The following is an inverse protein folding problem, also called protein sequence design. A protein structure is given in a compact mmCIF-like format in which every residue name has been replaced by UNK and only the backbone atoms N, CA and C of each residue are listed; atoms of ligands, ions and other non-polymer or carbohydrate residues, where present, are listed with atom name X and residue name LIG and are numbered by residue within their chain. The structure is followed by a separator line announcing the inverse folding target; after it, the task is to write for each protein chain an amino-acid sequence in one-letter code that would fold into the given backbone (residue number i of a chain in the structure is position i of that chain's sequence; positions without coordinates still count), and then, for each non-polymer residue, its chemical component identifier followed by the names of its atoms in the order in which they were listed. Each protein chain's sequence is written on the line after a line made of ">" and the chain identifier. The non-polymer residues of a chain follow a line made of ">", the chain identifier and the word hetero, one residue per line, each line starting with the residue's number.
data_IF_619615385705
#
_entry.id   IF_619615385705
#
_cell.length_a   1.000
_cell.length_b   1.000
_cell.length_c   1.000
_cell.angle_alpha   90.00
_cell.angle_beta   90.00
_cell.angle_gamma   90.00
#
_symmetry.space_group_name_H-M   'P 1'
#
loop_
_entity.id
_entity.type
_entity.pdbx_description
1 polymer ?
#
# COMPACT_ATOMS: atom_id res chain seq x y z
N UNK A 1 14.99 13.55 -6.79
CA UNK A 1 14.45 11.88 -6.55
C UNK A 1 13.13 11.31 -6.36
N UNK A 2 12.53 10.51 -7.01
CA UNK A 2 11.34 10.15 -6.73
C UNK A 2 11.10 9.63 -4.94
N UNK A 3 10.16 9.40 -4.34
CA UNK A 3 9.92 9.19 -3.80
C UNK A 3 10.09 7.59 -3.04
N UNK A 4 10.32 6.88 -2.44
CA UNK A 4 10.67 5.28 -2.55
C UNK A 4 9.42 4.53 -2.38
N UNK A 5 8.15 5.14 -2.40
CA UNK A 5 6.75 4.99 -2.58
C UNK A 5 6.75 4.75 -4.09
N UNK A 6 6.63 5.54 -4.75
CA UNK A 6 7.13 5.66 -6.12
C UNK A 6 7.98 4.19 -6.61
N UNK A 7 8.75 4.40 -6.34
CA UNK A 7 10.07 3.78 -6.35
C UNK A 7 9.45 2.11 -6.51
N UNK A 8 9.24 1.82 -5.53
CA UNK A 8 9.05 0.67 -5.08
C UNK A 8 7.42 -0.07 -5.93
N UNK A 9 6.59 1.10 -5.94
CA UNK A 9 5.51 0.52 -6.83
C UNK A 9 5.55 0.45 -8.29
N UNK A 10 6.56 1.33 -9.06
CA UNK A 10 7.32 1.17 -10.45
C UNK A 10 8.06 0.03 -10.69
N UNK A 11 8.52 -0.56 -9.40
CA UNK A 11 8.79 -2.15 -9.67
C UNK A 11 7.83 -3.05 -9.57
N UNK A 12 6.90 -3.27 -8.70
CA UNK A 12 5.49 -3.87 -8.83
C UNK A 12 5.07 -3.89 -10.30
N UNK A 13 4.68 -2.42 -11.01
CA UNK A 13 4.71 -3.04 -12.37
C UNK A 13 5.45 -3.47 -13.05
N UNK A 14 6.15 -3.41 -13.25
CA UNK A 14 7.50 -4.20 -13.90
C UNK A 14 7.07 -5.25 -13.60
N UNK A 15 7.32 -5.66 -12.46
CA UNK A 15 7.24 -7.37 -12.27
C UNK A 15 5.33 -8.01 -12.19
N UNK A 16 4.62 -6.84 -12.79
CA UNK A 16 2.83 -7.42 -13.44
C UNK A 16 2.73 -7.32 -14.33
N UNK A 17 3.90 -6.93 -15.23
CA UNK A 17 3.32 -6.15 -16.38
C UNK A 17 2.18 -5.79 -16.71
N UNK A 18 1.83 -4.92 -15.63
CA UNK A 18 0.59 -3.87 -15.42
C UNK A 18 0.88 -2.88 -14.68
N UNK A 19 -0.07 -1.50 -15.11
CA UNK A 19 -0.13 -0.28 -14.63
C UNK A 19 -1.12 0.09 -13.75
N UNK A 20 -0.50 -0.10 -12.53
CA UNK A 20 -1.48 -0.23 -11.45
C UNK A 20 -1.89 1.54 -11.17
N UNK A 21 -3.36 1.27 -10.99
CA UNK A 21 -3.86 2.99 -10.93
C UNK A 21 -3.68 3.52 -9.27
N UNK A 22 -2.52 4.56 -9.36
CA UNK A 22 -2.10 5.11 -7.78
C UNK A 22 -3.03 6.35 -7.50
N UNK A 23 -3.23 6.07 -6.18
CA UNK A 23 -3.95 6.76 -5.26
C UNK A 23 -5.22 6.65 -5.28
N UNK A 24 -5.70 5.52 -5.88
CA UNK A 24 -7.27 4.96 -6.35
C UNK A 24 -8.00 4.78 -4.65
N UNK A 25 -9.29 5.58 -5.24
CA UNK A 25 -10.37 5.63 -4.33
C UNK A 25 -11.57 4.52 -4.50
N UNK A 26 -11.56 3.75 -3.74
CA UNK A 26 -13.40 3.39 -3.32
C UNK A 26 -14.41 3.06 -2.77
N UNK A 27 -15.62 3.42 -3.28
CA UNK A 27 -16.88 4.52 -2.44
C UNK A 27 -16.97 3.05 -1.38
N UNK A 28 -16.94 2.16 -1.36
CA UNK A 28 -16.72 1.32 -0.04
C UNK A 28 -15.89 1.21 0.95
N UNK A 29 -14.46 1.88 0.88
CA UNK A 29 -13.43 2.11 1.97
C UNK A 29 -13.46 3.88 2.16
N UNK A 30 -13.95 3.75 3.54
CA UNK A 30 -14.29 5.47 4.05
C UNK A 30 -13.33 5.41 5.02
N UNK A 31 -13.47 6.79 5.05
CA UNK A 31 -12.52 7.15 6.18
C UNK A 31 -13.36 7.45 7.49
N UNK A 32 -13.14 8.45 8.34
CA UNK A 32 -13.86 8.71 9.67
C UNK A 32 -14.88 10.01 8.65
N UNK A 33 -15.85 9.62 9.39
CA UNK A 33 -16.67 10.70 9.06
C UNK A 33 -16.74 12.21 10.01
N UNK A 34 -17.37 12.84 9.21
CA UNK A 34 -17.58 14.70 10.02
C UNK A 34 -18.41 14.75 10.12
N UNK A 35 -18.96 16.00 11.31
CA UNK A 35 -20.16 16.24 11.82
C UNK A 35 -21.11 16.26 10.85
N UNK A 36 -20.61 16.73 9.71
CA UNK A 36 -21.79 16.91 8.67
C UNK A 36 -22.44 15.12 8.21
N UNK A 37 -21.63 14.27 8.37
CA UNK A 37 -22.09 13.08 8.16
C UNK A 37 -21.47 12.46 6.93
N UNK A 38 -21.00 13.36 6.34
CA UNK A 38 -19.29 13.11 5.23
C UNK A 38 -18.74 11.94 5.49
N UNK A 39 -18.28 10.80 5.18
CA UNK A 39 -16.95 10.17 5.52
C UNK A 39 -16.13 10.45 3.88
N UNK A 40 -14.90 10.63 4.08
CA UNK A 40 -13.75 10.92 3.13
C UNK A 40 -13.33 9.12 2.48
N UNK A 41 -13.41 9.13 1.24
CA UNK A 41 -12.76 7.67 0.67
C UNK A 41 -11.18 7.87 0.99
N UNK A 42 -10.70 6.42 1.71
CA UNK A 42 -9.49 6.32 1.81
C UNK A 42 -8.73 6.12 0.52
N UNK A 43 -7.67 6.60 0.31
CA UNK A 43 -7.13 6.06 -1.00
C UNK A 43 -6.16 5.05 -0.79
N UNK A 44 -5.75 4.04 -1.93
CA UNK A 44 -4.67 3.51 -1.66
C UNK A 44 -3.94 3.86 -2.44
N UNK A 45 -2.67 3.09 -2.51
CA UNK A 45 -1.16 3.29 -3.09
C UNK A 45 -1.27 3.11 -4.45
N UNK A 46 -1.46 1.85 -4.64
CA UNK A 46 -1.80 1.32 -6.17
C UNK A 46 -2.97 0.09 -6.37
N UNK A 47 -4.12 0.49 -7.22
CA UNK A 47 -4.93 -0.77 -7.27
C UNK A 47 -4.39 -1.14 -9.13
N UNK A 48 -4.64 -2.75 -9.06
CA UNK A 48 -4.61 -3.38 -10.20
C UNK A 48 -5.84 -4.55 -10.34
N UNK A 49 -6.59 -3.93 -11.44
CA UNK A 49 -7.86 -4.26 -11.83
C UNK A 49 -7.89 -5.65 -12.38
N UNK A 50 -7.16 -6.06 -13.17
CA UNK A 50 -6.70 -7.63 -13.66
C UNK A 50 -6.97 -8.76 -12.29
N UNK A 51 -6.32 -7.61 -10.74
CA UNK A 51 -5.43 -9.02 -10.26
C UNK A 51 -6.71 -9.03 -8.69
N UNK A 52 -7.83 -7.93 -9.23
CA UNK A 52 -8.18 -7.38 -7.75
C UNK A 52 -7.55 -7.03 -6.72
N UNK A 53 -5.98 -6.47 -6.85
CA UNK A 53 -4.73 -6.30 -6.01
C UNK A 53 -4.64 -4.77 -6.03
N UNK A 54 -4.61 -4.59 -4.30
CA UNK A 54 -4.07 -3.10 -3.86
C UNK A 54 -2.82 -3.29 -3.38
N UNK A 55 -1.59 -2.74 -3.55
CA UNK A 55 -0.22 -2.88 -3.06
C UNK A 55 -0.25 -1.38 -2.24
N UNK A 56 -0.09 -1.51 -1.58
CA UNK A 56 0.64 -0.65 0.00
C UNK A 56 2.18 -0.54 0.15
N UNK A 57 2.62 0.54 0.11
CA UNK A 57 4.48 0.73 0.68
C UNK A 57 3.82 1.85 2.11
N UNK A 58 4.75 1.00 3.22
CA UNK A 58 4.73 1.59 4.33
C UNK A 58 6.45 1.82 4.10
N UNK A 59 6.30 3.12 4.16
CA UNK A 59 7.28 4.17 4.29
C UNK A 59 7.59 3.98 5.76
N UNK A 60 8.38 4.37 6.65
CA UNK A 60 9.56 4.59 7.49
C UNK A 60 8.25 5.31 9.01
N UNK A 61 7.37 6.18 8.25
CA UNK A 61 7.01 7.54 9.02
C UNK A 61 5.70 6.98 9.60
N UNK A 62 5.23 6.01 9.85
CA UNK A 62 4.41 5.42 10.84
C UNK A 62 4.79 4.58 12.02
N UNK A 63 6.61 4.44 12.22
CA UNK A 63 6.96 3.43 13.81
C UNK A 63 7.88 4.68 14.63
N UNK A 64 8.04 5.84 14.12
CA UNK A 64 8.42 6.35 15.22
C UNK A 64 7.79 7.87 15.34
N UNK A 65 6.98 7.66 16.25
CA UNK A 65 6.20 9.02 16.67
C UNK A 65 7.10 10.02 16.26
N UNK A 66 6.76 11.18 15.57
CA UNK A 66 7.68 11.99 15.42
C UNK A 66 6.82 13.27 16.18
N UNK A 67 7.51 13.88 17.04
CA UNK A 67 6.55 14.69 18.09
C UNK A 67 6.28 15.81 17.86
N UNK A 68 5.13 16.24 18.60
CA UNK A 68 4.47 17.75 18.84
C UNK A 68 3.04 17.56 17.55
N UNK A 69 3.19 17.30 16.08
CA UNK A 69 2.57 17.39 15.00
C UNK A 69 1.02 16.09 15.56
N UNK A 70 1.55 14.79 16.06
CA UNK A 70 0.65 13.93 16.55
C UNK A 70 0.06 14.32 17.71
N UNK A 71 -0.24 15.07 18.26
CA UNK A 71 -0.97 15.84 19.19
C UNK A 71 -2.11 16.61 18.33
N UNK A 72 -2.56 17.12 17.18
CA UNK A 72 -3.78 18.18 16.51
C UNK A 72 -4.51 16.63 16.51
N UNK A 73 -5.85 17.21 17.30
CA UNK A 73 -7.19 16.95 17.10
C UNK A 73 -7.64 16.28 15.58
N UNK A 74 -8.10 14.64 15.05
CA UNK A 74 -7.88 14.79 13.75
C UNK A 74 -9.93 14.92 13.95
N UNK A 75 -10.59 15.10 12.81
CA UNK A 75 -11.70 15.41 12.72
C UNK A 75 -12.60 14.64 13.86
N UNK A 76 -12.13 13.36 14.27
CA UNK A 76 -12.94 12.31 15.09
C UNK A 76 -11.81 12.71 16.79
N UNK A 77 -11.14 13.48 16.86
CA UNK A 77 -10.33 13.48 18.07
C UNK A 77 -9.53 12.91 18.72
N UNK A 78 -8.86 11.88 17.63
CA UNK A 78 -8.02 10.78 17.74
C UNK A 78 -6.62 11.92 16.71
N UNK A 79 -5.21 11.17 17.79
CA UNK A 79 -4.03 11.65 17.31
C UNK A 79 -4.02 11.11 15.62
N UNK A 80 -3.35 11.38 14.70
CA UNK A 80 -2.66 11.71 13.63
C UNK A 80 -2.53 10.25 13.45
N UNK A 81 -1.08 9.29 14.38
CA UNK A 81 -0.87 8.18 14.27
C UNK A 81 -1.87 6.96 14.15
N UNK A 82 -2.56 7.56 15.36
CA UNK A 82 -3.93 6.45 15.52
C UNK A 82 -5.09 6.57 14.62
N UNK A 83 -5.52 7.40 14.10
CA UNK A 83 -6.44 7.88 12.41
C UNK A 83 -5.61 6.81 11.38
N UNK A 84 -4.30 6.61 11.90
CA UNK A 84 -3.41 6.14 10.46
C UNK A 84 -3.88 4.62 10.42
N UNK A 85 -3.24 4.40 11.73
CA UNK A 85 -3.69 2.76 12.29
C UNK A 85 -4.78 2.03 11.75
N UNK A 86 -6.20 2.92 12.58
CA UNK A 86 -7.31 2.24 12.42
C UNK A 86 -7.77 2.64 10.40
N UNK A 87 -7.18 3.29 9.94
CA UNK A 87 -7.69 3.46 8.42
C UNK A 87 -6.48 2.73 7.57
N UNK A 88 -5.26 1.72 8.33
CA UNK A 88 -4.50 0.57 7.73
C UNK A 88 -5.19 -0.48 7.92
N UNK A 89 -5.71 -0.81 9.31
CA UNK A 89 -6.62 -2.44 9.52
C UNK A 89 -7.68 -1.88 9.28
N UNK A 90 -8.50 -0.67 8.74
CA UNK A 90 -9.73 -1.35 7.89
C UNK A 90 -9.73 -1.51 6.01
N UNK A 91 -8.62 -1.16 5.98
CA UNK A 91 -8.01 -1.25 4.44
C UNK A 91 -7.82 -3.01 4.64
N UNK A 92 -7.43 -3.42 5.59
CA UNK A 92 -7.04 -4.95 5.94
C UNK A 92 -8.18 -5.81 5.87
N UNK A 93 -9.37 -5.54 6.20
CA UNK A 93 -10.26 -5.78 6.51
C UNK A 93 -11.21 -5.88 5.33
N UNK A 94 -12.21 -4.71 4.88
CA UNK A 94 -12.67 -4.24 4.00
C UNK A 94 -12.33 -4.37 2.59
N UNK A 95 -10.78 -4.10 2.48
CA UNK A 95 -10.65 -4.84 0.51
C UNK A 95 -10.97 -6.44 1.23
N UNK A 96 -10.78 -7.20 1.65
CA UNK A 96 -10.68 -8.65 1.03
C UNK A 96 -12.22 -8.88 1.54
N UNK A 97 -13.08 -8.31 2.55
CA UNK A 97 -14.00 -8.88 2.64
C UNK A 97 -14.78 -8.13 1.09
N UNK A 98 -14.72 -7.45 0.06
CA UNK A 98 -14.75 -6.96 -1.20
C UNK A 98 -14.15 -7.71 -2.50
N UNK A 99 -13.32 -9.00 -2.14
CA UNK A 99 -12.46 -9.68 -2.93
C UNK A 99 -11.76 -8.92 -3.13
N UNK A 100 -10.97 -7.82 -2.56
CA UNK A 100 -9.93 -7.75 -3.17
C UNK A 100 -8.36 -7.93 -2.73
N UNK A 101 -7.46 -8.67 -2.85
CA UNK A 101 -6.46 -8.71 -2.09
C UNK A 101 -5.76 -7.18 -1.84
N UNK A 102 -5.31 -6.99 -0.43
CA UNK A 102 -4.32 -6.45 0.20
C UNK A 102 -2.78 -6.94 0.04
N UNK A 103 -1.96 -6.59 -0.65
CA UNK A 103 -0.26 -6.59 0.17
C UNK A 103 0.14 -5.39 0.38
N UNK A 104 1.04 -5.59 1.36
CA UNK A 104 2.07 -4.93 2.26
C UNK A 104 3.50 -4.57 1.81
N UNK A 105 3.69 -3.55 1.16
CA UNK A 105 5.47 -3.80 1.08
C UNK A 105 6.09 -2.73 2.23
N UNK A 106 6.80 -3.38 3.55
CA UNK A 106 7.91 -2.59 4.32
C UNK A 106 9.04 -2.11 3.76
N UNK A 107 9.71 -1.32 3.84
CA UNK A 107 10.73 -0.57 3.94
C UNK A 107 11.96 -1.75 4.04
N UNK A 108 11.60 -2.80 5.41
CA UNK A 108 12.12 -3.45 5.78
C UNK A 108 12.62 -4.70 5.22
N UNK A 109 11.88 -4.91 4.22
CA UNK A 109 11.61 -5.95 2.88
C UNK A 109 13.14 -5.62 1.99
N UNK A 110 13.29 -4.80 2.10
CA UNK A 110 14.46 -3.61 1.07
C UNK A 110 15.74 -3.37 1.87
N UNK A 111 16.93 -2.81 1.42
CA UNK A 111 18.22 -2.56 2.04
C UNK A 111 18.11 -1.19 1.97
N UNK A 112 18.32 -0.72 3.20
CA UNK A 112 18.34 0.60 3.50
C UNK A 112 19.19 1.05 4.30
N UNK A 113 19.29 2.81 4.29
CA UNK A 113 20.46 3.11 5.16
C UNK A 113 20.11 3.42 6.89
N UNK A 114 21.07 3.88 7.62
CA UNK A 114 20.36 3.96 8.72
C UNK A 114 19.33 5.01 8.92
N UNK A 115 19.33 5.96 8.06
CA UNK A 115 17.84 6.98 7.79
C UNK A 115 16.69 6.32 7.43
N UNK A 116 16.94 4.78 7.13
CA UNK A 116 16.12 3.89 6.57
C UNK A 116 15.26 4.53 4.88
N UNK A 117 15.73 4.98 4.45
CA UNK A 117 15.84 5.50 2.79
C UNK A 117 16.40 3.98 1.94
N UNK A 118 15.63 3.82 1.07
CA UNK A 118 15.92 2.92 0.21
C UNK A 118 17.58 2.75 -0.54
N UNK A 119 18.70 1.75 0.05
CA UNK A 119 19.48 1.56 -0.93
C UNK A 119 19.57 0.78 -2.46
N UNK A 120 18.18 1.78 -3.36
CA UNK A 120 18.15 1.09 -4.29
C UNK A 120 18.59 0.07 -5.62
N UNK A 121 18.51 -0.80 -5.39
CA UNK A 121 19.54 -1.71 -5.96
C UNK A 121 18.05 -2.47 -6.90
N UNK A 122 17.80 -2.31 -8.36
CA UNK A 122 16.76 -2.59 -8.90
C UNK A 122 16.82 -4.22 -8.75
N UNK A 123 17.82 -5.07 -8.89
CA UNK A 123 17.82 -6.65 -9.07
C UNK A 123 17.52 -7.22 -7.73
N UNK A 124 18.13 -6.56 -6.85
CA UNK A 124 17.14 -7.18 -5.13
C UNK A 124 16.29 -6.30 -4.88
N UNK A 125 15.43 -5.82 -5.30
CA UNK A 125 14.13 -5.06 -4.74
C UNK A 125 13.54 -5.52 -5.77
N UNK A 126 13.29 -5.99 -6.98
CA UNK A 126 12.65 -7.24 -8.30
C UNK A 126 12.89 -8.18 -7.49
N UNK A 127 13.75 -9.07 -6.80
CA UNK A 127 13.48 -10.04 -6.73
C UNK A 127 12.45 -10.50 -5.13
N UNK A 128 12.88 -9.04 -4.60
CA UNK A 128 11.83 -8.92 -2.91
C UNK A 128 10.54 -9.26 -3.48
N UNK A 129 10.29 -8.16 -4.45
CA UNK A 129 9.06 -8.15 -5.36
C UNK A 129 8.00 -9.21 -6.00
N UNK A 130 9.46 -9.90 -7.07
CA UNK A 130 8.58 -11.32 -7.21
C UNK A 130 8.07 -11.83 -6.18
N UNK A 131 9.28 -12.19 -5.29
CA UNK A 131 8.79 -12.99 -4.46
C UNK A 131 7.01 -12.58 -3.26
N UNK A 132 7.13 -11.52 -3.24
CA UNK A 132 5.38 -11.39 -2.39
C UNK A 132 4.53 -11.70 -3.76
N UNK A 133 4.95 -10.64 -5.16
CA UNK A 133 3.88 -10.93 -6.09
C UNK A 133 3.58 -12.02 -6.62
N UNK A 134 4.21 -13.94 -6.17
CA UNK A 134 4.24 -14.71 -6.79
C UNK A 134 3.21 -15.11 -7.53
N UNK A 135 2.07 -15.17 -6.51
CA UNK A 135 0.78 -15.27 -6.31
C UNK A 135 0.06 -14.87 -7.97
N UNK A 136 0.36 -13.93 -8.01
CA UNK A 136 -0.30 -13.25 -9.31
C UNK A 136 0.21 -13.09 -10.83
N UNK A 137 1.48 -13.82 -10.62
CA UNK A 137 3.05 -13.92 -12.01
C UNK A 137 2.41 -15.25 -12.26
N UNK A 138 1.94 -16.12 -11.49
CA UNK A 138 1.63 -17.59 -11.58
C UNK A 138 0.30 -17.97 -12.31
N UNK A 139 -0.84 -16.64 -12.38
CA UNK A 139 -2.01 -16.43 -12.93
C UNK A 139 -2.06 -16.57 -14.58
N UNK A 140 -0.85 -16.71 -15.24
CA UNK A 140 -0.93 -16.65 -16.51
C UNK A 140 -0.17 -17.88 -17.08
N UNK A 141 -0.71 -19.23 -17.27
CA UNK A 141 -0.86 -20.03 -18.23
C UNK A 141 -1.69 -21.28 -18.16
N UNK A 142 -2.70 -21.27 -18.39
CA UNK A 142 -3.31 -23.15 -18.67
C UNK A 142 -2.50 -23.56 -19.65
N UNK A 143 -1.60 -24.87 -19.14
CA UNK A 143 -0.65 -25.32 -20.04
C UNK A 143 -1.85 -26.29 -20.66
N UNK A 144 -2.07 -26.03 -22.12
CA UNK A 144 -2.73 -26.88 -22.81
C UNK A 144 -1.85 -28.17 -22.52
N UNK A 145 -2.43 -29.08 -22.11
CA UNK A 145 -2.43 -30.75 -22.82
C UNK A 145 -3.15 -31.06 -23.51
N UNK A 146 -2.51 -31.22 -24.73
CA UNK A 146 -2.69 -31.78 -26.15
C UNK A 146 -1.74 -32.49 -26.35
#
# INVERSE_FOLDING_TARGET
>A
MPKDESYILDLCNKVLSLIGRRQHTFPFLLGDCGKDGRCRRLPVDAYYHEHQLVIEYRERQHFESIGIMDRRPTISGCSRGEQRKRYDERRRIVLPQNGIVLVELDYTMFSHDSRKRLHRNVSADEEVVRSKLKRFLNSGCPTSRS
#
